data_IF_544659149201
#
_entry.id   IF_544659149201
#
_cell.length_a   1.000
_cell.length_b   1.000
_cell.length_c   1.000
_cell.angle_alpha   90.00
_cell.angle_beta   90.00
_cell.angle_gamma   90.00
#
_symmetry.space_group_name_H-M   'P 1'
#
loop_
_entity.id
_entity.type
_entity.pdbx_description
1 polymer ?
#
# COMPACT_ATOMS: atom_id res chain seq x y z
N UNK A 1 3.09 -14.05 25.10
CA UNK A 1 1.70 -13.66 24.41
C UNK A 1 1.60 -12.70 24.02
N UNK A 2 1.94 -11.93 23.14
CA UNK A 2 1.58 -10.45 23.04
C UNK A 2 0.33 -10.34 22.95
N UNK A 3 -0.21 -8.91 23.62
CA UNK A 3 -1.68 -8.82 24.02
C UNK A 3 -2.15 -8.23 22.66
N UNK A 4 -3.10 -8.88 21.97
CA UNK A 4 -4.02 -8.39 21.13
C UNK A 4 -4.13 -7.09 21.04
N UNK A 5 -4.06 -6.46 19.95
CA UNK A 5 -4.06 -4.47 20.13
C UNK A 5 -5.26 -4.69 18.93
N UNK A 6 -6.09 -3.77 19.04
CA UNK A 6 -6.98 -3.40 18.29
C UNK A 6 -6.77 -2.20 17.58
N UNK A 7 -6.82 -2.22 16.15
CA UNK A 7 -6.69 -0.10 15.59
C UNK A 7 -7.56 0.48 16.01
N UNK A 8 -7.64 1.82 15.60
CA UNK A 8 -8.40 2.78 15.29
C UNK A 8 -9.93 2.14 14.83
N UNK A 9 -10.11 1.60 13.99
CA UNK A 9 -11.78 1.26 13.53
C UNK A 9 -12.01 -0.48 14.34
N UNK A 10 -11.28 -0.41 15.49
CA UNK A 10 -11.95 -1.76 16.42
C UNK A 10 -12.12 -2.99 16.09
N UNK A 11 -11.07 -3.44 14.96
CA UNK A 11 -10.44 -4.55 14.41
C UNK A 11 -9.68 -5.09 15.33
N UNK A 12 -9.42 -5.87 15.48
CA UNK A 12 -8.29 -7.17 15.91
C UNK A 12 -7.28 -7.10 14.95
N UNK A 13 -5.53 -7.47 15.21
CA UNK A 13 -5.07 -7.43 14.44
C UNK A 13 -4.43 -8.84 15.24
N UNK A 14 -4.95 -10.05 13.50
CA UNK A 14 -4.70 -11.36 13.91
C UNK A 14 -3.87 -11.92 12.98
N UNK A 15 -3.32 -11.06 11.76
CA UNK A 15 -2.72 -11.74 10.66
C UNK A 15 -0.89 -11.11 10.96
N UNK A 16 -0.39 -12.55 11.02
CA UNK A 16 1.45 -11.95 11.14
C UNK A 16 2.31 -11.62 9.74
N UNK A 17 2.46 -10.49 9.61
CA UNK A 17 3.70 -10.50 8.78
C UNK A 17 4.85 -10.48 9.25
N UNK A 18 5.56 -11.69 8.41
CA UNK A 18 7.30 -11.52 9.13
C UNK A 18 8.40 -11.35 8.09
N UNK A 19 9.28 -10.39 8.27
CA UNK A 19 10.40 -10.67 7.50
C UNK A 19 11.85 -10.84 8.07
N UNK A 20 13.18 -10.82 7.86
CA UNK A 20 14.07 -11.36 7.78
C UNK A 20 15.03 -9.95 8.29
N UNK A 21 15.97 -9.42 9.54
CA UNK A 21 16.96 -8.16 9.20
C UNK A 21 18.25 -8.81 9.62
N UNK A 22 19.22 -8.06 8.91
CA UNK A 22 20.25 -8.30 9.73
C UNK A 22 20.31 -7.99 11.14
N UNK A 23 21.63 -8.00 12.29
CA UNK A 23 21.41 -7.68 13.37
C UNK A 23 21.30 -6.07 13.38
N UNK A 24 22.43 -5.53 12.59
CA UNK A 24 22.98 -4.00 12.33
C UNK A 24 21.20 -3.68 11.88
N UNK A 25 20.29 -4.26 11.18
CA UNK A 25 19.26 -3.49 10.77
C UNK A 25 18.07 -3.51 11.48
N UNK A 26 18.64 -4.51 12.79
CA UNK A 26 17.18 -4.62 13.98
C UNK A 26 17.59 -3.58 14.65
N UNK A 27 18.78 -3.28 14.97
CA UNK A 27 19.29 -2.32 15.94
C UNK A 27 18.43 -1.14 15.46
N UNK A 28 18.79 -0.58 14.31
CA UNK A 28 18.64 0.92 13.60
C UNK A 28 17.04 0.92 13.98
N UNK A 29 16.27 -0.46 13.67
CA UNK A 29 15.38 -0.04 13.94
C UNK A 29 14.67 -0.08 15.06
N UNK A 30 15.01 -0.70 16.06
CA UNK A 30 14.88 -0.32 17.28
C UNK A 30 15.46 1.44 17.75
N UNK A 31 15.97 1.74 17.10
CA UNK A 31 16.57 3.25 17.74
C UNK A 31 15.68 3.81 17.09
N UNK A 32 14.94 3.87 15.70
CA UNK A 32 13.93 4.60 15.46
C UNK A 32 12.50 4.61 15.81
N UNK A 33 12.23 3.53 16.00
CA UNK A 33 11.04 3.26 17.20
C UNK A 33 10.99 3.93 18.64
N UNK A 34 11.95 3.52 19.61
CA UNK A 34 12.78 4.76 20.80
C UNK A 34 12.30 5.91 19.90
N UNK A 35 13.12 6.89 19.06
CA UNK A 35 13.34 7.92 18.28
C UNK A 35 11.98 9.08 18.10
N UNK A 36 11.13 7.55 17.71
CA UNK A 36 9.49 8.40 16.80
C UNK A 36 8.82 8.25 18.06
N UNK A 37 8.98 7.86 19.68
CA UNK A 37 7.86 8.15 20.17
C UNK A 37 6.75 6.60 19.92
N UNK A 38 6.96 5.63 19.43
CA UNK A 38 5.65 4.56 19.05
C UNK A 38 5.99 3.74 20.45
N UNK A 39 4.89 3.63 20.78
CA UNK A 39 4.64 2.92 22.23
C UNK A 39 5.40 0.81 22.03
N UNK A 40 4.71 0.65 20.46
CA UNK A 40 5.35 -0.97 20.09
C UNK A 40 5.95 -0.36 18.83
N UNK A 41 7.09 -1.73 18.38
CA UNK A 41 7.41 -1.77 17.38
C UNK A 41 6.60 -1.79 16.12
N UNK A 42 5.12 -3.08 16.23
CA UNK A 42 4.38 -2.84 15.71
C UNK A 42 3.43 -2.03 15.08
N UNK A 43 3.31 -0.51 16.14
CA UNK A 43 2.61 0.88 15.42
C UNK A 43 3.74 1.04 14.33
N UNK A 44 4.86 1.79 15.15
CA UNK A 44 5.88 1.98 14.12
C UNK A 44 5.58 1.20 12.29
N UNK A 45 5.94 0.14 12.70
CA UNK A 45 6.39 -0.48 11.10
C UNK A 45 4.70 -0.39 10.53
N UNK A 46 4.16 -0.50 11.53
CA UNK A 46 2.42 -0.75 10.42
C UNK A 46 2.34 0.93 9.98
N UNK A 47 2.80 1.93 10.97
CA UNK A 47 2.98 3.63 10.00
C UNK A 47 3.59 3.78 8.93
N UNK A 48 5.03 2.96 8.86
CA UNK A 48 6.00 2.85 7.35
C UNK A 48 5.60 2.42 6.48
N UNK A 49 5.14 0.98 7.26
CA UNK A 49 4.60 0.56 5.64
C UNK A 49 3.25 1.04 5.02
N UNK A 50 1.72 1.39 5.69
CA UNK A 50 1.33 2.17 4.84
C UNK A 50 0.73 3.61 4.80
N UNK A 51 1.61 4.50 5.11
CA UNK A 51 1.92 5.97 5.47
C UNK A 51 2.93 6.26 4.56
N UNK A 52 3.93 5.78 4.15
CA UNK A 52 5.44 6.01 3.17
C UNK A 52 5.40 6.46 2.30
N UNK A 53 5.88 7.27 1.58
CA UNK A 53 5.79 8.21 0.17
C UNK A 53 6.33 7.01 -0.51
N UNK A 54 5.35 6.86 -1.51
CA UNK A 54 5.58 5.39 -2.44
C UNK A 54 6.27 5.60 -3.40
N UNK A 55 7.18 4.91 -3.64
CA UNK A 55 8.42 4.84 -4.53
C UNK A 55 7.72 3.71 -5.60
N UNK A 56 7.26 4.39 -6.71
CA UNK A 56 7.06 3.12 -8.12
C UNK A 56 8.05 2.61 -8.83
N UNK A 57 8.91 1.07 -8.73
CA UNK A 57 9.26 0.81 -9.84
C UNK A 57 8.81 -0.21 -10.86
N UNK A 58 8.71 0.56 -11.87
CA UNK A 58 7.45 0.40 -12.78
C UNK A 58 7.92 -1.53 -12.93
N UNK A 59 6.41 -1.95 -13.13
CA UNK A 59 6.36 -3.88 -13.15
C UNK A 59 4.98 -4.34 -13.73
N UNK A 60 4.61 -4.76 -14.80
CA UNK A 60 3.68 -5.31 -15.26
C UNK A 60 2.88 -5.16 -14.49
N UNK A 61 2.98 -6.83 -13.58
CA UNK A 61 2.35 -7.43 -12.58
C UNK A 61 1.81 -6.50 -11.60
N UNK A 62 1.92 -4.96 -11.63
CA UNK A 62 1.65 -3.77 -10.83
C UNK A 62 0.04 -3.24 -11.45
N UNK A 63 0.24 -3.51 -12.91
CA UNK A 63 -1.12 -2.96 -13.83
C UNK A 63 -2.23 -4.16 -13.60
N UNK A 64 -2.04 -5.73 -13.32
CA UNK A 64 -2.47 -6.64 -13.22
C UNK A 64 -3.28 -6.35 -11.38
N UNK A 65 -2.56 -6.17 -10.60
CA UNK A 65 -3.23 -5.86 -9.20
C UNK A 65 -4.22 -4.75 -9.43
N UNK A 66 -3.73 -3.33 -10.36
CA UNK A 66 -5.07 -2.69 -9.99
C UNK A 66 -5.75 -2.92 -10.47
N UNK A 67 -5.66 -3.71 -12.05
CA UNK A 67 -7.53 -3.79 -12.87
C UNK A 67 -8.44 -4.75 -11.58
N UNK A 68 -7.38 -5.33 -10.73
CA UNK A 68 -8.33 -6.91 -9.61
C UNK A 68 -8.80 -6.03 -9.10
N UNK A 69 -8.44 -4.75 -7.67
CA UNK A 69 -8.51 -3.40 -7.10
C UNK A 69 -9.68 -3.04 -7.84
N UNK A 70 -9.81 -2.32 -9.49
CA UNK A 70 -10.85 -1.42 -9.81
C UNK A 70 -11.98 -2.22 -10.11
N UNK A 71 -11.72 -4.01 -10.45
CA UNK A 71 -13.35 -4.34 -10.37
C UNK A 71 -13.70 -4.52 -9.30
N UNK A 72 -12.87 -4.56 -7.88
CA UNK A 72 -13.52 -5.37 -6.77
C UNK A 72 -14.54 -3.83 -6.72
N UNK A 73 -14.01 -2.71 -6.34
CA UNK A 73 -14.47 -1.41 -6.39
C UNK A 73 -15.53 -1.55 -7.18
N UNK A 74 -15.65 -1.77 -8.81
CA UNK A 74 -16.49 -1.54 -9.52
C UNK A 74 -18.16 -2.47 -9.32
N UNK A 75 -17.86 -3.83 -8.68
CA UNK A 75 -18.72 -4.38 -7.60
C UNK A 75 -18.86 -3.83 -6.37
N UNK A 76 -18.19 -3.38 -5.39
CA UNK A 76 -18.91 -2.78 -4.17
C UNK A 76 -19.85 -1.35 -4.65
N UNK A 77 -19.70 -0.59 -5.77
CA UNK A 77 -20.32 0.51 -5.92
C UNK A 77 -21.63 -0.17 -6.97
N UNK A 78 -21.45 -1.39 -7.91
CA UNK A 78 -22.71 -1.94 -8.62
C UNK A 78 -23.61 -2.35 -7.45
N UNK A 79 -23.64 -2.73 -5.93
CA UNK A 79 -24.29 -3.21 -4.55
C UNK A 79 -24.48 -2.27 -3.90
N UNK A 80 -24.25 -0.78 -4.21
CA UNK A 80 -24.25 0.02 -2.95
C UNK A 80 -25.65 1.06 -3.80
N UNK A 81 -26.93 0.44 -2.99
CA UNK A 81 -27.85 1.51 -3.70
C UNK A 81 -27.96 3.29 -2.83
N UNK A 82 -27.86 3.57 -1.92
CA UNK A 82 -27.29 4.68 -1.41
C UNK A 82 -26.08 4.68 -0.75
N UNK A 83 -25.69 6.59 -0.70
CA UNK A 83 -23.75 7.08 -0.36
C UNK A 83 -23.83 6.66 0.82
N UNK A 84 -25.04 6.55 1.78
CA UNK A 84 -24.58 5.98 3.40
C UNK A 84 -24.53 5.16 4.06
N UNK A 85 -24.50 4.44 2.89
CA UNK A 85 -23.90 3.13 3.22
C UNK A 85 -22.87 2.45 2.62
N UNK A 86 -21.64 3.70 2.10
CA UNK A 86 -20.38 3.30 1.76
C UNK A 86 -19.33 3.34 2.57
N UNK A 87 -18.57 2.49 2.50
CA UNK A 87 -17.66 2.17 3.74
C UNK A 87 -16.12 3.32 3.20
N UNK A 88 -15.86 4.27 4.05
CA UNK A 88 -14.91 5.16 4.21
C UNK A 88 -13.91 4.53 3.48
N UNK A 89 -13.50 3.26 3.88
CA UNK A 89 -12.14 2.34 3.30
C UNK A 89 -12.11 2.04 1.95
N UNK A 90 -13.56 1.99 1.42
CA UNK A 90 -13.88 1.13 -0.02
C UNK A 90 -12.93 1.85 -1.38
N UNK A 91 -12.41 3.30 -0.84
CA UNK A 91 -11.57 4.12 -1.69
C UNK A 91 -10.25 4.38 -1.76
N UNK A 92 -9.86 3.80 -0.38
CA UNK A 92 -8.12 3.33 0.14
C UNK A 92 -7.31 2.85 -1.11
N UNK A 93 -7.87 1.58 -1.71
CA UNK A 93 -7.36 1.19 -2.94
C UNK A 93 -7.36 2.01 -3.91
N UNK A 94 -8.15 3.00 -4.28
CA UNK A 94 -8.21 4.13 -5.62
C UNK A 94 -7.03 5.28 -4.62
N UNK A 95 -6.68 5.40 -3.58
CA UNK A 95 -5.81 6.32 -3.55
C UNK A 95 -4.50 6.23 -3.50
N UNK A 96 -4.53 4.67 -3.19
CA UNK A 96 -3.16 4.12 -2.79
C UNK A 96 -2.16 4.04 -4.68
N UNK A 97 -3.50 4.16 -5.62
CA UNK A 97 -3.28 3.62 -6.79
C UNK A 97 -3.04 4.72 -6.96
N UNK A 98 -3.41 6.06 -7.09
CA UNK A 98 -3.30 7.30 -7.24
C UNK A 98 -1.76 7.65 -7.25
N UNK A 99 -1.49 7.21 -6.02
CA UNK A 99 -0.21 7.82 -4.61
C UNK A 99 0.97 6.87 -6.15
N UNK A 100 0.81 5.62 -6.24
CA UNK A 100 1.77 5.15 -7.18
C UNK A 100 2.38 5.67 -8.40
N UNK A 101 0.70 5.88 -8.97
CA UNK A 101 1.19 6.77 -10.24
C UNK A 101 1.03 8.13 -10.44
N UNK A 102 1.41 8.79 -9.19
CA UNK A 102 2.17 9.75 -8.78
C UNK A 102 3.33 9.71 -8.61
N UNK A 103 3.59 8.78 -8.50
CA UNK A 103 5.29 8.61 -7.69
C UNK A 103 6.24 8.15 -9.18
N UNK A 104 5.39 7.35 -10.03
CA UNK A 104 5.94 7.41 -11.22
C UNK A 104 5.77 8.75 -12.44
N UNK A 105 5.06 9.41 -12.10
CA UNK A 105 5.56 10.79 -12.68
C UNK A 105 6.55 11.66 -12.14
N UNK A 106 6.88 11.59 -10.74
CA UNK A 106 7.99 12.21 -9.97
C UNK A 106 9.36 11.35 -10.76
N UNK A 107 9.54 10.14 -11.23
CA UNK A 107 10.60 9.59 -11.43
C UNK A 107 10.52 9.04 -12.80
N UNK A 108 10.38 9.89 -13.98
CA UNK A 108 10.45 9.55 -15.34
C UNK A 108 11.55 8.14 -15.57
N UNK A 109 12.21 7.78 -14.94
CA UNK A 109 13.60 6.98 -15.39
C UNK A 109 13.05 5.26 -15.31
N UNK A 110 11.79 5.10 -14.90
CA UNK A 110 11.12 4.01 -15.25
C UNK A 110 9.82 3.87 -16.40
N UNK A 111 9.60 5.16 -17.30
CA UNK A 111 8.71 5.32 -17.96
C UNK A 111 9.61 5.21 -20.08
N UNK A 112 10.69 5.42 -19.52
CA UNK A 112 11.78 5.02 -20.67
C UNK A 112 11.60 3.59 -20.94
N UNK A 113 11.55 2.31 -20.14
CA UNK A 113 11.20 1.35 -20.55
C UNK A 113 9.85 0.86 -21.05
N UNK A 114 9.01 1.36 -20.67
CA UNK A 114 7.66 1.32 -20.99
C UNK A 114 7.30 1.58 -22.35
N UNK A 115 7.99 2.75 -23.07
CA UNK A 115 7.82 3.25 -24.48
C UNK A 115 8.16 2.20 -25.53
N UNK A 116 8.96 1.27 -24.84
CA UNK A 116 9.10 -0.21 -26.41
C UNK A 116 7.59 -1.08 -26.25
N UNK A 117 6.69 -0.79 -25.39
CA UNK A 117 5.89 -2.03 -25.13
C UNK A 117 4.62 -1.31 -25.88
N UNK A 118 4.43 0.03 -26.07
CA UNK A 118 3.09 0.37 -26.59
C UNK A 118 2.96 0.82 -28.14
N UNK A 119 4.45 0.11 -28.40
CA UNK A 119 4.47 1.03 -30.21
C UNK A 119 4.57 -1.04 -30.90
N UNK A 120 3.17 -1.50 -30.94
CA UNK A 120 2.92 -2.58 -32.24
C UNK A 120 1.61 -3.00 -31.59
N UNK A 121 0.92 -2.60 -32.29
CA UNK A 121 -0.47 -3.34 -33.35
C UNK A 121 -1.40 -2.05 -34.24
N UNK A 122 -0.43 -1.06 -35.53
CA UNK A 122 -1.47 -0.41 -36.32
C UNK A 122 -0.35 -0.91 -37.25
N UNK A 123 -0.49 -2.30 -37.87
CA UNK A 123 -0.37 -2.25 -39.77
C UNK A 123 -1.31 -3.60 -40.13
#
# INVERSE_FOLDING_TARGET
MSEKNRDAKNRWRTVTVAFRLSPEENEELTNRVKMCGCRTRQEYIIQSILYQKVVAIGNPLMLVSFRQNLQHIEAELERLQKADEMDSELLTPIRTMLEILEAFRETPRTLAGMERLTVSDED
#
